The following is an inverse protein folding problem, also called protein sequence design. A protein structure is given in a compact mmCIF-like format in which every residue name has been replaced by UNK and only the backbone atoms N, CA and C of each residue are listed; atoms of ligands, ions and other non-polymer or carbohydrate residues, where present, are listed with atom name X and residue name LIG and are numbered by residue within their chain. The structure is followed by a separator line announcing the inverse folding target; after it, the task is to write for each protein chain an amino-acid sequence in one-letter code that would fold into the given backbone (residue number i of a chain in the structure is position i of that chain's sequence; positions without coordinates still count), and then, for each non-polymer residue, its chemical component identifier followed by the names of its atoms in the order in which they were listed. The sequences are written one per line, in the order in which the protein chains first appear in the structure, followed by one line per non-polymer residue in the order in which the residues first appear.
data_IF_943998758353
#
_entry.id   IF_943998758353
#
_cell.length_a   1.000
_cell.length_b   1.000
_cell.length_c   1.000
_cell.angle_alpha   90.00
_cell.angle_beta   90.00
_cell.angle_gamma   90.00
#
_symmetry.space_group_name_H-M   'P 1'
#
loop_
_entity.id
_entity.type
_entity.pdbx_description
1 polymer ?
#
# COMPACT_ATOMS: atom_id res chain seq x y z
N UNK A 1 12.50 -3.82 -0.05
CA UNK A 1 12.12 -2.89 -0.50
C UNK A 1 10.93 -3.35 -0.92
N UNK A 2 9.72 -3.31 -1.05
CA UNK A 2 8.51 -3.88 -1.73
C UNK A 2 8.10 -2.86 -3.09
N UNK A 3 7.70 -3.52 -4.16
CA UNK A 3 7.00 -2.87 -5.35
C UNK A 3 5.63 -3.41 -5.39
N UNK A 4 4.96 -2.93 -6.03
CA UNK A 4 3.41 -2.99 -6.33
C UNK A 4 2.99 -2.07 -7.75
N UNK A 5 2.71 -3.21 -8.54
CA UNK A 5 2.49 -1.86 -10.11
C UNK A 5 0.49 -2.08 -9.38
N UNK A 6 -0.19 -0.66 -9.46
CA UNK A 6 -1.69 -0.53 -9.37
C UNK A 6 -2.23 -0.83 -10.55
N UNK A 7 -3.62 -1.37 -10.36
CA UNK A 7 -4.42 -1.14 -11.29
C UNK A 7 -5.24 -0.30 -11.43
N UNK A 8 -6.01 0.33 -12.32
CA UNK A 8 -7.14 1.37 -12.00
C UNK A 8 -6.92 2.51 -11.13
N UNK A 9 -5.97 2.88 -11.08
CA UNK A 9 -5.60 4.21 -10.52
C UNK A 9 -5.10 4.77 -11.33
N UNK A 10 -5.12 6.47 -10.65
CA UNK A 10 -3.76 7.18 -11.45
C UNK A 10 -2.76 7.26 -10.79
N UNK A 11 -1.94 6.76 -9.39
CA UNK A 11 -0.83 6.24 -9.43
C UNK A 11 -0.77 5.14 -10.38
N UNK A 12 0.64 4.67 -10.44
CA UNK A 12 1.40 3.66 -11.04
C UNK A 12 2.00 2.90 -10.19
N UNK A 13 2.53 2.96 -9.66
CA UNK A 13 3.09 2.25 -8.52
C UNK A 13 3.33 2.73 -7.11
N UNK A 14 3.48 1.81 -6.00
CA UNK A 14 3.39 1.87 -4.72
C UNK A 14 4.63 1.25 -4.44
N UNK A 15 5.57 2.24 -4.04
CA UNK A 15 6.89 1.57 -3.36
C UNK A 15 6.93 1.77 -1.59
N UNK A 16 7.31 0.72 -0.97
CA UNK A 16 7.33 0.37 0.57
C UNK A 16 7.55 0.01 1.21
N UNK A 17 8.44 0.34 2.77
CA UNK A 17 8.77 -0.89 3.61
C UNK A 17 8.32 -1.12 5.04
N UNK A 18 8.74 -2.06 5.10
CA UNK A 18 7.97 -2.80 6.35
C UNK A 18 9.40 -3.45 7.10
N UNK A 19 9.20 -3.36 8.79
CA UNK A 19 10.08 -3.48 9.80
C UNK A 19 9.62 -5.34 10.00
N UNK A 20 10.74 -5.46 10.88
CA UNK A 20 10.52 -7.33 11.41
C UNK A 20 8.87 -7.22 12.60
N UNK A 21 8.49 -6.08 12.72
CA UNK A 21 7.29 -5.83 13.57
C UNK A 21 5.75 -5.86 12.80
N UNK A 22 6.18 -5.82 11.56
CA UNK A 22 5.14 -5.34 10.51
C UNK A 22 4.55 -4.60 10.84
N UNK A 23 5.33 -3.43 10.98
CA UNK A 23 5.03 -2.13 10.76
C UNK A 23 5.51 -1.09 9.72
N UNK A 24 4.46 -0.29 9.21
CA UNK A 24 5.16 0.27 7.88
C UNK A 24 6.06 1.24 8.01
N UNK A 25 7.69 1.57 7.19
CA UNK A 25 8.53 2.09 7.51
C UNK A 25 8.63 3.73 6.66
N UNK A 26 7.89 3.06 5.27
CA UNK A 26 7.75 4.59 4.20
C UNK A 26 6.79 3.49 3.12
N UNK A 27 6.18 4.77 2.56
CA UNK A 27 5.10 4.90 1.40
C UNK A 27 5.85 5.61 0.68
N UNK A 28 5.64 5.19 -0.91
CA UNK A 28 5.72 6.74 -1.65
C UNK A 28 4.93 5.74 -2.80
N UNK A 29 4.17 6.73 -3.35
CA UNK A 29 3.45 6.47 -4.73
C UNK A 29 4.01 7.47 -6.01
N UNK A 30 4.16 6.33 -7.24
CA UNK A 30 4.71 6.97 -8.21
C UNK A 30 3.00 7.34 -8.99
N UNK A 31 3.27 8.83 -9.07
CA UNK A 31 2.12 9.49 -9.61
C UNK A 31 0.84 9.43 -8.82
N UNK A 32 -0.06 10.24 -9.69
CA UNK A 32 -1.56 10.41 -8.55
C UNK A 32 -1.58 12.31 -8.22
N UNK A 33 -2.67 12.24 -7.45
CA UNK A 33 -2.97 13.17 -6.78
C UNK A 33 -2.01 13.49 -5.84
N UNK A 34 -1.11 14.37 -6.10
CA UNK A 34 0.03 14.87 -5.36
C UNK A 34 0.02 15.22 -3.74
N UNK A 35 -1.15 15.89 -3.57
CA UNK A 35 -1.11 16.08 -2.05
C UNK A 35 -1.92 15.23 -1.16
N UNK A 36 -2.67 14.48 -1.86
CA UNK A 36 -3.49 13.70 -0.86
C UNK A 36 -2.16 11.87 -0.93
N UNK A 37 -1.87 11.56 -1.97
CA UNK A 37 -0.55 10.87 -2.02
C UNK A 37 0.54 10.78 -1.11
N UNK A 38 0.98 11.98 -0.71
CA UNK A 38 1.75 12.44 0.20
C UNK A 38 1.22 12.52 1.65
N UNK A 39 -0.21 12.91 1.81
CA UNK A 39 -0.80 12.68 3.06
C UNK A 39 -1.10 11.17 3.68
N UNK A 40 -1.43 10.58 2.52
CA UNK A 40 -1.60 9.36 2.60
C UNK A 40 -0.22 8.73 3.25
N UNK A 41 0.94 8.43 2.65
CA UNK A 41 2.02 7.77 2.79
C UNK A 41 2.69 8.43 4.31
N UNK A 42 2.40 9.57 4.73
CA UNK A 42 2.96 10.18 5.93
C UNK A 42 2.03 9.29 6.92
N UNK A 43 0.49 9.28 6.87
CA UNK A 43 -0.46 9.28 7.70
C UNK A 43 0.01 6.87 8.15
N UNK A 44 0.38 6.67 7.41
CA UNK A 44 0.47 5.06 7.55
C UNK A 44 1.63 4.52 7.84
N UNK A 45 2.97 5.91 7.93
CA UNK A 45 4.11 5.28 8.38
C UNK A 45 4.32 5.17 9.69
N UNK A 46 4.68 4.63 10.35
CA UNK A 46 5.03 3.92 12.09
C UNK A 46 3.53 2.97 12.60
N UNK A 47 2.75 2.83 11.40
CA UNK A 47 1.53 2.12 11.80
C UNK A 47 1.50 0.33 11.40
N UNK A 48 0.93 -0.50 12.00
CA UNK A 48 1.08 -1.65 11.45
C UNK A 48 -0.25 -2.37 10.26
N UNK A 49 0.67 -3.10 9.48
CA UNK A 49 0.28 -3.38 8.24
C UNK A 49 -1.59 -3.64 8.33
N UNK A 50 -2.02 -4.48 9.19
CA UNK A 50 -3.59 -5.06 9.41
C UNK A 50 -3.97 -3.68 9.53
N UNK A 51 -3.83 -2.85 10.73
CA UNK A 51 -4.30 -1.37 10.61
C UNK A 51 -4.55 -0.65 9.52
N UNK A 52 -3.89 -0.65 8.82
CA UNK A 52 -4.00 -0.10 6.95
C UNK A 52 -4.86 -0.46 6.05
N UNK A 53 -4.43 -1.97 6.31
CA UNK A 53 -5.10 -3.02 5.56
C UNK A 53 -7.14 -2.48 5.90
N UNK A 54 -7.20 -2.60 6.98
CA UNK A 54 -8.86 -2.42 7.88
C UNK A 54 -8.97 -1.05 7.03
N UNK A 55 -8.35 0.03 7.30
CA UNK A 55 -8.68 1.11 7.53
C UNK A 55 -8.80 1.78 5.71
N UNK A 56 -7.75 0.90 4.83
CA UNK A 56 -7.86 1.43 3.37
C UNK A 56 -8.31 0.50 2.36
N UNK A 57 -8.52 -0.25 2.83
CA UNK A 57 -9.70 -1.92 2.28
C UNK A 57 -10.90 -1.13 2.08
N UNK A 58 -11.15 -1.13 0.08
CA UNK A 58 -12.31 -0.87 -0.20
C UNK A 58 -12.73 0.22 -0.87
N UNK A 59 -11.93 1.05 -0.04
CA UNK A 59 -11.85 2.87 -0.53
C UNK A 59 -12.09 2.93 -2.00
N UNK A 60 -13.21 3.59 -2.48
CA UNK A 60 -13.15 3.86 -3.96
C UNK A 60 -13.42 5.24 -4.37
N UNK A 61 -12.28 5.29 -5.52
CA UNK A 61 -12.24 6.44 -6.62
C UNK A 61 -13.12 6.06 -8.23
N UNK A 62 -12.32 5.60 -8.91
CA UNK A 62 -12.51 5.00 -10.07
C UNK A 62 -12.33 3.50 -10.57
N UNK A 63 -13.14 3.42 -11.43
CA UNK A 63 -13.07 1.53 -11.67
C UNK A 63 -12.91 0.71 -10.75
N UNK A 64 -14.16 0.41 -9.52
CA UNK A 64 -14.22 -0.35 -8.59
C UNK A 64 -12.94 -0.10 -7.64
N UNK A 65 -12.26 0.90 -7.90
CA UNK A 65 -10.35 0.92 -6.46
C UNK A 65 -9.94 2.31 -6.36
N UNK A 66 -9.19 2.91 -5.51
CA UNK A 66 -8.49 3.48 -5.46
C UNK A 66 -6.90 3.55 -4.96
N UNK A 67 -6.35 4.81 -4.70
CA UNK A 67 -5.18 4.75 -4.42
C UNK A 67 -4.66 3.83 -3.24
N UNK A 68 -5.95 4.27 -1.94
CA UNK A 68 -5.45 3.71 -0.59
C UNK A 68 -5.85 1.77 -0.86
N UNK A 69 -7.41 1.79 -1.23
CA UNK A 69 -7.67 0.81 -1.84
C UNK A 69 -6.29 -0.43 -2.48
N UNK A 70 -5.39 0.01 -3.57
CA UNK A 70 -4.41 -0.45 -3.85
C UNK A 70 -3.28 -0.40 -2.91
N UNK A 71 -2.67 0.40 -2.31
CA UNK A 71 -2.36 0.22 -1.02
C UNK A 71 -2.74 -0.84 -0.37
N UNK A 72 -3.76 -1.26 0.53
CA UNK A 72 -4.38 -2.18 1.22
C UNK A 72 -4.29 -3.08 0.49
N UNK A 73 -4.51 -3.92 -0.52
CA UNK A 73 -4.11 -5.11 -1.57
C UNK A 73 -2.47 -5.23 -1.80
N UNK A 74 -1.75 -4.16 -1.80
CA UNK A 74 -0.21 -4.13 -2.29
C UNK A 74 0.08 -4.95 -0.73
N UNK A 75 -0.53 -4.25 0.54
CA UNK A 75 -0.14 -4.79 1.86
C UNK A 75 -0.48 -6.33 2.01
N UNK A 76 -1.99 -6.59 1.78
CA UNK A 76 -2.19 -8.17 1.71
C UNK A 76 -1.28 -8.97 0.69
N UNK A 77 -0.55 -8.58 -0.17
CA UNK A 77 0.06 -9.82 -1.48
C UNK A 77 1.36 -9.40 -0.60
N UNK A 78 2.37 -8.66 0.36
CA UNK A 78 3.21 -8.67 1.12
C UNK A 78 2.94 -9.25 1.96
N UNK A 79 1.55 -9.61 3.11
CA UNK A 79 1.78 -10.35 4.37
C UNK A 79 1.47 -11.90 3.68
N UNK A 80 1.17 -12.25 2.16
CA UNK A 80 0.99 -13.86 1.98
C UNK A 80 2.48 -14.09 1.07
N UNK A 81 2.96 -12.80 0.77
CA UNK A 81 4.88 -14.00 0.35
C UNK A 81 5.66 -14.00 1.24
N UNK A 82 5.49 -12.96 2.36
CA UNK A 82 6.01 -13.13 3.97
C UNK A 82 5.61 -14.95 4.43
N UNK A 83 4.63 -14.70 4.13
CA UNK A 83 4.06 -16.44 5.34
C UNK A 83 4.17 -17.38 3.85
N UNK A 84 4.34 -17.38 3.03
CA UNK A 84 4.72 -18.13 1.67
C UNK A 84 6.20 -17.75 1.27
N UNK A 85 7.57 -18.28 1.81
CA UNK A 85 8.81 -17.97 1.25
C UNK A 85 9.08 -18.37 -0.19
N UNK A 86 8.60 -19.63 -1.12
CA UNK A 86 8.84 -20.03 -2.43
C UNK A 86 7.96 -18.89 -3.69
N UNK A 87 8.59 -18.02 -3.40
CA UNK A 87 7.13 -16.91 -4.62
C UNK A 87 8.42 -15.99 -4.55
N UNK A 88 9.58 -15.47 -4.32
CA UNK A 88 10.51 -14.71 -4.19
C UNK A 88 11.55 -15.09 -5.46
#
# INVERSE_FOLDING_TARGET
MNIYRTKGTCSREIIFTVDENDVIKSVKFVNGCSGNTQGIARLVAGRPVDEIISLLSGIQCRNGTSCPDQLAQALKEYKEQKNNPQVQ
#
